data_IF_632329737502
#
_entry.id   IF_632329737502
#
_cell.length_a   1.000
_cell.length_b   1.000
_cell.length_c   1.000
_cell.angle_alpha   90.00
_cell.angle_beta   90.00
_cell.angle_gamma   90.00
#
_symmetry.space_group_name_H-M   'P 1'
#
loop_
_entity.id
_entity.type
_entity.pdbx_description
1 polymer ?
#
# COMPACT_ATOMS: atom_id res chain seq x y z
N UNK A 1 -2.09 -16.68 13.27
CA UNK A 1 -2.66 -15.20 12.39
C UNK A 1 -1.27 -14.62 11.82
N UNK A 2 -1.39 -14.87 10.70
CA UNK A 2 0.31 -14.25 9.62
C UNK A 2 -0.43 -13.04 9.51
N UNK A 3 0.77 -11.79 10.05
CA UNK A 3 1.10 -10.46 9.60
C UNK A 3 2.00 -10.54 8.65
N UNK A 4 2.03 -9.97 7.28
CA UNK A 4 2.63 -9.01 6.26
C UNK A 4 2.76 -7.67 6.73
N UNK A 5 4.43 -8.02 6.97
CA UNK A 5 4.93 -6.02 6.53
C UNK A 5 5.35 -5.91 5.46
N UNK A 6 4.87 -4.53 4.70
CA UNK A 6 5.54 -3.86 3.51
C UNK A 6 6.53 -2.63 3.87
N UNK A 7 8.01 -2.93 4.04
CA UNK A 7 8.19 -1.77 4.48
C UNK A 7 9.22 -1.11 2.93
N UNK A 8 8.70 0.30 2.51
CA UNK A 8 8.86 0.75 1.73
C UNK A 8 7.51 0.64 0.63
N UNK A 9 6.76 1.92 0.33
CA UNK A 9 5.50 2.00 -0.60
C UNK A 9 6.46 2.38 -1.56
N UNK A 10 6.77 2.45 -2.04
CA UNK A 10 7.19 2.58 -4.08
C UNK A 10 6.76 1.62 -5.05
N UNK A 11 7.00 1.90 -6.37
CA UNK A 11 6.14 1.16 -7.50
C UNK A 11 6.70 -0.48 -6.98
N UNK A 12 7.33 -1.07 -6.42
CA UNK A 12 7.02 -2.77 -6.04
C UNK A 12 6.22 -2.41 -4.84
N UNK A 13 6.65 -1.66 -3.96
CA UNK A 13 5.99 -2.07 -2.27
C UNK A 13 4.47 -1.99 -2.27
N UNK A 14 4.00 -1.08 -2.94
CA UNK A 14 2.88 -0.50 -2.85
C UNK A 14 1.99 -1.55 -3.52
N UNK A 15 2.23 -2.45 -4.88
CA UNK A 15 1.09 -3.14 -5.50
C UNK A 15 1.36 -4.42 -4.23
N UNK A 16 2.55 -4.71 -4.23
CA UNK A 16 3.13 -6.20 -3.20
C UNK A 16 2.15 -5.86 -1.97
N UNK A 17 1.78 -4.44 -1.64
CA UNK A 17 1.22 -4.63 0.03
C UNK A 17 -0.52 -5.01 -0.31
N UNK A 18 -0.72 -4.41 -1.54
CA UNK A 18 -2.49 -4.26 -1.86
C UNK A 18 -2.88 -6.29 -2.09
N UNK A 19 -1.92 -6.67 -2.96
CA UNK A 19 -2.27 -7.71 -3.40
C UNK A 19 -2.04 -8.88 -1.88
N UNK A 20 -0.94 -8.58 -0.71
CA UNK A 20 -1.33 -9.32 0.17
C UNK A 20 -2.20 -9.25 1.43
N UNK A 21 -2.91 -7.79 1.35
CA UNK A 21 -3.90 -7.24 2.05
C UNK A 21 -5.17 -8.31 1.45
N UNK A 22 -5.09 -8.83 0.47
CA UNK A 22 -6.13 -9.57 -0.33
C UNK A 22 -6.67 -10.78 0.72
N UNK A 23 -4.91 -11.19 1.33
CA UNK A 23 -4.72 -12.74 1.73
C UNK A 23 -4.53 -12.98 3.23
N UNK A 24 -3.92 -11.59 3.53
CA UNK A 24 -3.28 -11.63 5.29
C UNK A 24 -3.91 -10.01 5.86
N UNK A 25 -3.85 -9.93 6.93
CA UNK A 25 -3.30 -8.56 7.77
C UNK A 25 -1.83 -8.16 7.10
N UNK A 26 -2.12 -7.11 6.15
CA UNK A 26 -0.95 -6.46 5.67
C UNK A 26 -0.56 -4.91 6.44
N UNK A 27 0.58 -4.78 6.68
CA UNK A 27 0.79 -3.38 7.12
C UNK A 27 1.78 -2.80 6.57
N UNK A 28 1.73 -1.55 5.79
CA UNK A 28 2.39 -0.82 4.57
C UNK A 28 3.32 0.14 5.55
N UNK A 29 4.19 0.38 5.39
CA UNK A 29 5.04 1.43 6.04
C UNK A 29 5.92 2.10 4.87
N UNK A 30 5.81 3.43 4.67
CA UNK A 30 6.97 4.40 4.24
C UNK A 30 7.28 5.81 4.89
N UNK A 31 8.71 6.04 4.95
CA UNK A 31 8.86 6.97 5.47
C UNK A 31 8.20 8.60 4.90
N UNK A 32 7.65 8.85 4.23
CA UNK A 32 7.39 9.77 3.51
C UNK A 32 5.63 9.78 3.85
N UNK A 33 5.63 10.42 4.55
CA UNK A 33 4.10 11.02 5.04
C UNK A 33 2.92 11.60 4.10
N UNK A 34 3.87 12.34 3.09
CA UNK A 34 3.02 12.73 1.57
C UNK A 34 2.39 11.59 1.03
N UNK A 35 3.09 10.13 0.76
CA UNK A 35 2.49 9.53 0.41
C UNK A 35 1.71 9.13 1.08
N UNK A 36 2.10 8.09 2.52
CA UNK A 36 0.91 7.61 3.20
C UNK A 36 -0.28 8.14 3.24
N UNK A 37 -0.15 9.57 3.08
CA UNK A 37 -1.37 10.55 3.47
C UNK A 37 -2.38 10.55 1.88
N UNK A 38 -1.55 9.71 1.31
CA UNK A 38 -2.18 10.04 -0.38
C UNK A 38 -2.82 9.02 -0.50
N UNK A 39 -2.15 7.54 0.08
CA UNK A 39 -2.86 6.43 0.02
C UNK A 39 -3.50 6.15 0.72
N UNK A 40 -3.96 6.85 2.28
CA UNK A 40 -5.09 6.49 2.85
C UNK A 40 -6.47 7.15 2.39
N UNK A 41 -6.25 8.22 0.92
CA UNK A 41 -6.78 8.77 0.82
C UNK A 41 -7.66 8.36 -0.60
N UNK A 42 -7.07 7.09 -0.76
CA UNK A 42 -7.74 6.02 -1.86
C UNK A 42 -6.53 6.17 -3.18
N UNK A 43 -5.44 7.09 -3.37
CA UNK A 43 -4.81 8.18 -4.09
C UNK A 43 -3.91 7.16 -4.43
N UNK A 44 -2.97 6.46 -5.18
CA UNK A 44 -1.47 6.48 -5.68
C UNK A 44 -0.86 7.48 -6.23
N UNK A 45 -0.38 8.09 -6.41
CA UNK A 45 0.14 9.43 -6.91
C UNK A 45 1.19 8.54 -8.45
N UNK A 46 1.61 7.61 -7.67
CA UNK A 46 2.10 6.72 -9.21
C UNK A 46 1.27 6.17 -10.44
N UNK A 47 0.06 5.88 -10.10
CA UNK A 47 -0.55 5.40 -10.82
C UNK A 47 -0.26 3.60 -10.85
N UNK A 48 0.05 3.43 -10.57
CA UNK A 48 0.55 1.48 -10.05
C UNK A 48 -0.48 0.90 -9.70
N UNK A 49 -1.50 1.48 -9.04
CA UNK A 49 -2.50 1.05 -8.16
C UNK A 49 -3.50 1.81 -8.09
N UNK A 50 -4.87 1.18 -8.48
CA UNK A 50 -6.14 2.15 -9.04
C UNK A 50 -6.71 2.79 -7.65
N UNK A 51 -7.55 3.63 -7.53
CA UNK A 51 -8.94 3.90 -6.60
C UNK A 51 -9.35 2.90 -5.46
N UNK A 52 -10.02 1.87 -6.86
CA UNK A 52 -10.02 0.78 -6.53
C UNK A 52 -9.88 -0.69 -5.68
N UNK A 53 -8.62 -0.37 -5.74
CA UNK A 53 -7.33 -1.27 -5.15
C UNK A 53 -7.02 -1.17 -3.89
N UNK A 54 -7.46 -0.07 -3.97
CA UNK A 54 -6.64 0.84 -2.53
C UNK A 54 -7.83 1.12 -1.28
N UNK A 55 -9.38 0.93 -1.56
CA UNK A 55 -10.37 0.95 -1.08
C UNK A 55 -10.30 -0.85 -0.31
#
# INVERSE_FOLDING_TARGET
MTVVAVVGLGYVGLPLAVEFGKQYATVGFDLSEKKIAAYRNFLDPTGEVSQAELK
#
